data_IF_972283063593
#
_entry.id   IF_972283063593
#
_cell.length_a   1.000
_cell.length_b   1.000
_cell.length_c   1.000
_cell.angle_alpha   90.00
_cell.angle_beta   90.00
_cell.angle_gamma   90.00
#
_symmetry.space_group_name_H-M   'P 1'
#
loop_
_entity.id
_entity.type
_entity.pdbx_description
1 polymer ?
#
# COMPACT_ATOMS: atom_id res chain seq x y z
N UNK A 1 21.97 -5.55 4.61
CA UNK A 1 21.58 -4.38 3.20
C UNK A 1 21.36 -3.62 3.88
N UNK A 2 22.16 -2.05 3.63
CA UNK A 2 21.58 -0.78 3.79
C UNK A 2 20.60 -0.38 3.44
N UNK A 3 19.86 -0.57 2.27
CA UNK A 3 18.83 -0.32 1.24
C UNK A 3 17.33 -1.31 1.40
N UNK A 4 16.33 -0.62 0.91
CA UNK A 4 15.22 -1.07 1.17
C UNK A 4 14.15 -0.25 -0.02
N UNK A 5 13.86 -1.40 -0.94
CA UNK A 5 12.68 -0.81 -1.68
C UNK A 5 11.76 -1.17 -1.61
N UNK A 6 10.51 -0.64 -1.35
CA UNK A 6 9.02 -0.99 -1.48
C UNK A 6 8.06 -0.15 -2.46
N UNK A 7 7.03 -0.51 -3.19
CA UNK A 7 6.59 -0.13 -4.14
C UNK A 7 4.60 -0.62 -3.96
N UNK A 8 4.18 0.19 -4.25
CA UNK A 8 2.75 -0.06 -4.79
C UNK A 8 2.44 -0.87 -6.30
N UNK A 9 1.12 -0.91 -6.10
CA UNK A 9 0.87 -1.26 -7.22
C UNK A 9 0.51 0.22 -8.32
N UNK A 10 0.34 0.25 -9.56
CA UNK A 10 0.18 1.79 -10.23
C UNK A 10 -0.87 2.11 -10.63
N UNK A 11 -2.01 2.01 -9.88
CA UNK A 11 -3.53 2.67 -10.36
C UNK A 11 -3.83 2.96 -11.55
N UNK A 12 -4.73 2.65 -12.60
CA UNK A 12 -4.98 2.80 -13.67
C UNK A 12 -6.38 4.13 -13.51
N UNK A 13 -5.77 5.24 -14.66
CA UNK A 13 -6.22 6.54 -14.31
C UNK A 13 -7.56 6.62 -14.67
N UNK A 14 -8.14 5.57 -15.07
CA UNK A 14 -10.10 5.35 -15.71
C UNK A 14 -10.49 6.18 -14.30
N UNK A 15 -10.42 6.22 -13.54
CA UNK A 15 -11.32 6.83 -12.32
C UNK A 15 -10.49 7.66 -10.76
N UNK A 16 -11.06 8.67 -10.43
CA UNK A 16 -10.59 8.93 -9.48
C UNK A 16 -10.10 7.93 -7.66
N UNK A 17 -8.77 8.15 -6.88
CA UNK A 17 -8.78 7.31 -6.02
C UNK A 17 -10.14 7.40 -5.49
N UNK A 18 -9.85 6.13 -4.42
CA UNK A 18 -10.85 5.39 -3.36
C UNK A 18 -10.01 4.93 -2.17
N UNK A 19 -10.95 4.50 -1.15
CA UNK A 19 -10.41 4.20 -0.08
C UNK A 19 -9.23 2.66 -0.44
N UNK A 20 -9.69 1.92 -1.11
CA UNK A 20 -8.97 0.91 -1.95
C UNK A 20 -7.28 1.24 -2.08
N UNK A 21 -7.41 1.99 -2.84
CA UNK A 21 -5.88 2.98 -3.28
C UNK A 21 -5.23 3.34 -1.88
N UNK A 22 -6.12 3.94 -0.85
CA UNK A 22 -5.37 4.62 0.06
C UNK A 22 -5.12 3.52 1.12
N UNK A 23 -5.67 2.39 1.29
CA UNK A 23 -4.82 1.48 1.56
C UNK A 23 -3.71 0.88 1.52
N UNK A 24 -3.37 0.80 0.26
CA UNK A 24 -2.13 0.45 -0.66
C UNK A 24 -1.07 0.85 -0.13
N UNK A 25 -1.33 2.38 -0.43
CA UNK A 25 -0.58 3.64 0.13
C UNK A 25 -0.05 3.25 1.38
N UNK A 26 -1.20 3.54 2.28
CA UNK A 26 -0.90 3.37 3.95
C UNK A 26 0.27 2.24 4.38
N UNK A 27 -0.26 0.87 3.66
CA UNK A 27 0.49 0.06 4.02
C UNK A 27 1.89 -0.05 3.74
N UNK A 28 2.08 0.26 2.35
CA UNK A 28 3.28 0.98 2.07
C UNK A 28 4.27 1.65 2.55
N UNK A 29 3.68 2.73 3.06
CA UNK A 29 4.11 4.00 3.96
C UNK A 29 4.39 3.50 5.28
N UNK A 30 3.79 2.71 5.84
CA UNK A 30 4.52 2.01 7.26
C UNK A 30 5.60 1.13 7.26
N UNK A 31 5.64 0.34 5.97
CA UNK A 31 7.31 -0.38 5.92
C UNK A 31 8.02 0.58 5.61
N UNK A 32 7.93 1.42 4.89
CA UNK A 32 8.97 2.90 4.05
C UNK A 32 9.43 3.46 5.49
N UNK A 33 8.39 3.80 6.40
CA UNK A 33 9.17 4.76 7.20
C UNK A 33 9.62 3.69 8.65
N UNK A 34 9.15 2.27 9.05
CA UNK A 34 9.56 1.27 9.51
C UNK A 34 10.99 1.47 9.14
N UNK A 35 11.33 1.26 8.19
CA UNK A 35 12.95 1.41 7.48
C UNK A 35 13.23 2.58 7.72
N UNK A 36 12.99 3.53 7.79
CA UNK A 36 14.15 4.33 7.90
C UNK A 36 13.99 4.61 9.02
N UNK A 37 13.40 4.04 10.13
CA UNK A 37 13.82 3.90 11.66
C UNK A 37 15.11 2.78 12.17
N UNK A 38 14.61 2.20 11.52
CA UNK A 38 16.33 1.22 10.98
C UNK A 38 17.70 1.93 10.44
N UNK A 39 17.37 2.94 10.26
CA UNK A 39 18.87 3.97 9.72
C UNK A 39 18.77 3.28 8.37
N UNK A 40 17.61 2.50 7.49
CA UNK A 40 17.78 2.17 6.12
C UNK A 40 17.57 3.11 5.25
N UNK A 41 18.58 3.19 3.88
CA UNK A 41 18.21 3.84 2.40
C UNK A 41 16.69 3.79 2.09
N UNK A 42 15.90 4.29 2.15
CA UNK A 42 14.52 3.99 1.73
C UNK A 42 14.41 4.81 0.32
N UNK A 43 13.79 3.67 -0.84
CA UNK A 43 13.20 3.97 -2.12
C UNK A 43 11.81 3.49 -1.36
N UNK A 44 10.67 4.65 -1.83
CA UNK A 44 9.31 4.03 -1.59
C UNK A 44 8.71 4.68 -3.05
N UNK A 45 8.28 3.64 -4.24
CA UNK A 45 7.69 4.21 -5.53
C UNK A 45 6.18 3.76 -5.36
N UNK A 46 5.24 4.72 -5.65
CA UNK A 46 4.13 4.69 -6.65
C UNK A 46 3.97 5.27 -7.75
N UNK A 47 2.75 5.47 -8.19
CA UNK A 47 2.45 6.35 -9.35
C UNK A 47 1.25 5.84 -9.87
N UNK A 48 1.16 5.56 -11.93
CA UNK A 48 -0.04 5.77 -12.17
C UNK A 48 0.37 4.96 -13.80
N UNK A 49 -0.81 4.26 -13.82
CA UNK A 49 -1.10 3.17 -15.44
C UNK A 49 -1.69 4.45 -16.12
N UNK A 50 -1.48 4.92 -17.08
CA UNK A 50 -2.20 5.79 -18.03
C UNK A 50 -2.66 5.18 -19.40
N UNK A 51 -1.70 4.38 -19.86
CA UNK A 51 -2.11 3.77 -21.12
C UNK A 51 -3.41 2.81 -21.01
N UNK A 52 -4.12 3.21 -22.35
CA UNK A 52 -4.85 1.78 -22.34
C UNK A 52 -6.25 2.29 -23.21
N UNK A 53 -7.12 1.34 -23.88
CA UNK A 53 -8.51 1.81 -24.57
C UNK A 53 -9.34 2.09 -23.78
N UNK A 54 -9.69 2.09 -22.95
CA UNK A 54 -10.52 2.70 -21.66
C UNK A 54 -10.21 4.20 -21.59
N UNK A 55 -8.78 4.50 -21.11
CA UNK A 55 -8.43 5.72 -21.32
C UNK A 55 -9.28 6.90 -22.17
N UNK A 56 -8.68 6.67 -23.70
CA UNK A 56 -8.86 6.90 -24.58
C UNK A 56 -10.47 7.45 -25.11
N UNK A 57 -11.33 6.39 -24.46
CA UNK A 57 -12.46 6.24 -24.62
C UNK A 57 -13.39 7.37 -23.69
N UNK A 58 -12.81 7.02 -22.46
CA UNK A 58 -13.44 7.75 -21.27
C UNK A 58 -12.93 9.53 -22.08
N UNK A 59 -12.00 9.90 -22.12
CA UNK A 59 -11.37 11.13 -22.77
C UNK A 59 -11.96 11.72 -23.87
N UNK A 60 -12.47 10.63 -25.16
CA UNK A 60 -13.18 11.19 -25.93
C UNK A 60 -15.01 11.41 -25.55
N UNK A 61 -15.03 10.93 -24.81
CA UNK A 61 -16.95 10.96 -23.83
C UNK A 61 -16.43 11.72 -23.00
N UNK A 62 -15.74 12.74 -22.53
CA UNK A 62 -15.27 13.57 -22.01
C UNK A 62 -15.14 15.15 -22.91
N UNK A 63 -14.55 14.91 -24.41
CA UNK A 63 -14.33 16.04 -24.91
C UNK A 63 -13.11 16.94 -25.23
N UNK A 64 -12.04 15.71 -24.67
CA UNK A 64 -10.57 16.36 -24.04
C UNK A 64 -9.99 15.13 -24.39
N UNK A 65 -8.57 15.15 -24.67
CA UNK A 65 -7.38 14.30 -24.98
C UNK A 65 -7.08 12.82 -23.97
N UNK A 66 -6.57 12.58 -24.25
CA UNK A 66 -6.57 10.74 -23.66
C UNK A 66 -5.27 11.64 -22.34
N UNK A 67 -4.13 12.32 -23.22
CA UNK A 67 -3.28 12.56 -21.83
C UNK A 67 -3.66 13.70 -21.01
N UNK A 68 -4.52 14.48 -21.64
CA UNK A 68 -5.00 15.38 -20.55
C UNK A 68 -6.51 14.82 -19.88
N UNK A 69 -6.57 13.83 -19.97
CA UNK A 69 -7.47 13.22 -18.84
C UNK A 69 -6.33 11.97 -18.13
N UNK A 70 -5.19 11.79 -18.36
CA UNK A 70 -4.49 10.74 -17.79
C UNK A 70 -3.82 11.94 -17.06
N UNK A 71 -3.28 13.54 -16.77
CA UNK A 71 -2.90 14.24 -16.46
C UNK A 71 -3.63 14.75 -15.19
N UNK A 72 -5.17 14.81 -15.58
CA UNK A 72 -5.75 15.33 -14.54
C UNK A 72 -6.03 14.04 -13.49
N UNK A 73 -6.23 12.84 -13.60
CA UNK A 73 -6.18 11.72 -12.50
C UNK A 73 -4.95 11.34 -11.93
N UNK A 74 -4.26 11.35 -12.86
CA UNK A 74 -2.66 11.26 -11.75
C UNK A 74 -1.98 12.54 -10.84
N UNK A 75 -3.11 13.17 -11.58
CA UNK A 75 -2.59 14.39 -9.85
C UNK A 75 -3.62 14.30 -8.78
N UNK A 76 -5.18 13.48 -8.84
CA UNK A 76 -5.69 13.13 -8.09
C UNK A 76 -4.75 12.29 -7.01
N UNK A 77 -4.18 11.15 -7.58
CA UNK A 77 -3.31 10.77 -7.33
C UNK A 77 -2.44 11.14 -6.39
N UNK A 78 -1.50 11.93 -6.78
CA UNK A 78 -0.45 12.57 -5.55
C UNK A 78 -0.88 13.53 -4.85
N UNK A 79 -2.33 14.41 -5.47
CA UNK A 79 -2.41 14.63 -4.02
C UNK A 79 -3.25 13.78 -3.08
N UNK A 80 -3.55 12.50 -3.48
CA UNK A 80 -3.85 11.65 -2.27
C UNK A 80 -3.14 11.29 -1.33
N UNK A 81 -1.78 10.93 -1.97
CA UNK A 81 -0.18 11.28 -1.17
C UNK A 81 0.08 12.15 -0.73
N UNK A 82 -0.05 13.37 -1.10
CA UNK A 82 0.16 14.52 -0.14
C UNK A 82 -0.79 14.32 1.14
N UNK A 83 -2.59 14.41 0.66
CA UNK A 83 -3.20 13.97 1.68
C UNK A 83 -3.08 13.36 2.84
N UNK A 84 -2.28 12.02 2.33
CA UNK A 84 -2.39 10.93 3.96
C UNK A 84 -0.79 10.99 4.25
N UNK A 85 -0.18 12.20 3.98
CA UNK A 85 1.16 11.99 4.32
C UNK A 85 1.99 11.06 4.04
N UNK A 86 1.67 10.64 2.96
CA UNK A 86 2.66 9.27 2.47
C UNK A 86 4.27 10.10 1.90
N UNK A 87 4.83 8.99 2.43
CA UNK A 87 6.49 9.35 2.16
C UNK A 87 7.03 8.47 0.95
N UNK A 88 6.49 8.48 -0.01
CA UNK A 88 6.87 8.01 -1.18
C UNK A 88 7.77 9.64 -1.69
N UNK A 89 9.23 9.31 -2.21
CA UNK A 89 10.15 9.50 -3.19
C UNK A 89 10.23 9.12 -4.31
N UNK A 90 9.61 8.45 -4.72
CA UNK A 90 9.31 8.69 -6.16
C UNK A 90 8.07 7.84 -6.70
N UNK A 91 7.26 9.05 -7.84
CA UNK A 91 6.04 8.86 -8.56
C UNK A 91 6.64 8.72 -9.53
N UNK A 92 6.02 7.42 -10.88
CA UNK A 92 6.48 6.88 -12.03
C UNK A 92 4.93 7.53 -12.86
N UNK A 93 4.61 8.00 -13.54
CA UNK A 93 4.00 7.56 -14.83
C UNK A 93 4.32 7.37 -15.98
N UNK A 94 3.28 6.01 -16.35
CA UNK A 94 3.63 5.08 -17.55
C UNK A 94 3.41 6.30 -18.57
N UNK A 95 2.83 7.63 -19.36
CA UNK A 95 3.34 7.94 -20.02
C UNK A 95 4.51 9.09 -20.21
N UNK A 96 5.66 9.07 -18.68
CA UNK A 96 6.53 9.53 -18.77
C UNK A 96 7.67 9.44 -19.97
N UNK A 97 8.17 10.24 -20.84
CA UNK A 97 9.31 9.95 -21.73
C UNK A 97 10.31 8.83 -21.11
N UNK A 98 11.04 8.73 -20.08
CA UNK A 98 11.91 8.28 -19.35
C UNK A 98 11.46 6.32 -19.15
N UNK A 99 9.95 6.61 -18.65
CA UNK A 99 9.40 5.17 -18.82
C UNK A 99 8.90 4.68 -20.43
N UNK A 100 8.48 5.29 -21.07
CA UNK A 100 8.46 4.83 -22.67
C UNK A 100 9.36 4.49 -23.33
N UNK A 101 10.75 5.64 -23.16
CA UNK A 101 12.09 4.71 -23.82
C UNK A 101 12.79 3.81 -22.44
N UNK A 102 12.32 3.34 -21.78
CA UNK A 102 12.88 1.98 -20.82
C UNK A 102 11.99 0.74 -21.18
N UNK A 103 10.82 1.12 -21.55
CA UNK A 103 10.14 0.26 -21.85
C UNK A 103 10.33 -0.66 -22.89
N UNK A 104 10.61 0.09 -24.03
CA UNK A 104 11.04 0.06 -25.44
C UNK A 104 12.30 -0.93 -25.64
N UNK A 105 13.08 -0.34 -24.51
CA UNK A 105 14.63 -1.48 -24.29
C UNK A 105 14.23 -2.61 -23.66
N UNK A 106 13.40 -2.58 -22.42
CA UNK A 106 12.77 -3.52 -22.03
C UNK A 106 12.64 -4.59 -23.07
N UNK A 107 11.55 -4.44 -24.25
CA UNK A 107 10.39 -4.89 -24.48
C UNK A 107 11.97 -5.83 -25.58
N UNK A 108 13.08 -4.73 -26.11
CA UNK A 108 14.08 -5.35 -26.93
C UNK A 108 15.05 -6.32 -26.34
N UNK A 109 14.83 -6.31 -25.23
CA UNK A 109 15.88 -7.42 -24.24
C UNK A 109 15.24 -8.23 -24.30
N UNK A 110 13.99 -8.34 -24.47
CA UNK A 110 13.06 -10.10 -24.16
C UNK A 110 12.69 -10.48 -25.60
N UNK A 111 13.22 -10.13 -26.57
CA UNK A 111 13.03 -10.93 -27.69
C UNK A 111 13.21 -11.58 -28.20
N UNK A 112 14.09 -12.37 -27.43
CA UNK A 112 14.09 -13.88 -27.67
C UNK A 112 13.11 -14.71 -26.51
N UNK A 113 12.14 -14.17 -26.10
CA UNK A 113 11.06 -14.72 -25.77
C UNK A 113 9.85 -14.54 -26.19
N UNK A 114 9.62 -13.25 -27.32
CA UNK A 114 8.83 -12.87 -27.95
C UNK A 114 8.92 -13.53 -29.55
N UNK A 115 7.42 -13.54 -29.61
CA UNK A 115 6.93 -14.14 -31.15
C UNK A 115 5.84 -13.40 -31.43
N UNK A 116 5.36 -13.19 -33.09
CA UNK A 116 4.13 -12.97 -33.06
C UNK A 116 3.22 -14.23 -33.56
N UNK A 117 1.90 -13.69 -33.68
CA UNK A 117 1.23 -15.10 -33.74
C UNK A 117 -0.68 -14.53 -33.96
N UNK A 118 -1.19 -15.44 -34.07
CA UNK A 118 -2.84 -14.77 -34.30
C UNK A 118 -3.15 -15.20 -32.83
N UNK A 119 -3.88 -14.51 -32.34
CA UNK A 119 -5.01 -14.90 -31.55
C UNK A 119 -6.24 -14.72 -31.63
N UNK A 120 -6.79 -16.12 -31.52
CA UNK A 120 -8.42 -16.53 -31.57
C UNK A 120 -8.82 -16.95 -30.42
N UNK A 121 -10.04 -16.11 -29.68
CA UNK A 121 -10.21 -16.27 -28.60
C UNK A 121 -11.14 -15.16 -27.88
N UNK A 122 -10.85 -15.11 -26.44
CA UNK A 122 -12.40 -14.43 -25.80
C UNK A 122 -11.80 -13.27 -25.57
N UNK A 123 -12.77 -11.75 -24.93
CA UNK A 123 -11.74 -10.97 -25.00
C UNK A 123 -13.30 -9.78 -24.48
N UNK A 124 -12.74 -9.72 -22.85
CA UNK A 124 -13.68 -8.25 -22.41
C UNK A 124 -13.26 -6.95 -22.23
N UNK A 125 -14.29 -6.16 -23.00
CA UNK A 125 -13.62 -4.78 -23.06
C UNK A 125 -13.54 -4.20 -21.44
N UNK A 126 -14.42 -4.87 -20.34
CA UNK A 126 -14.27 -4.49 -18.98
C UNK A 126 -12.94 -5.23 -18.85
N UNK A 127 -12.82 -5.64 -18.80
CA UNK A 127 -11.16 -5.75 -18.33
C UNK A 127 -9.92 -5.52 -18.64
N UNK A 128 -10.18 -5.05 -20.31
CA UNK A 128 -8.92 -5.11 -20.78
C UNK A 128 -8.05 -6.45 -21.65
N UNK A 129 -9.18 -7.49 -21.12
CA UNK A 129 -8.32 -9.16 -20.95
C UNK A 129 -9.07 -10.10 -21.34
N UNK A 130 -7.65 -10.99 -22.13
CA UNK A 130 -8.58 -11.82 -22.61
C UNK A 130 -8.95 -13.63 -21.91
N UNK A 131 -9.59 -14.17 -21.90
CA UNK A 131 -10.29 -14.91 -21.54
C UNK A 131 -10.06 -16.71 -22.66
N UNK A 132 -9.77 -17.79 -21.37
CA UNK A 132 -10.16 -19.37 -22.09
C UNK A 132 -11.60 -18.85 -22.27
N UNK A 133 -11.59 -20.48 -23.30
CA UNK A 133 -13.41 -20.91 -23.75
C UNK A 133 -14.31 -21.42 -22.37
N UNK A 134 -13.28 -21.91 -21.87
CA UNK A 134 -13.20 -22.57 -20.20
C UNK A 134 -13.94 -21.54 -19.43
N UNK A 135 -12.97 -20.06 -19.60
CA UNK A 135 -13.37 -19.55 -18.37
C UNK A 135 -14.66 -18.62 -18.86
N UNK A 136 -14.62 -18.53 -20.24
CA UNK A 136 -16.75 -17.90 -20.55
C UNK A 136 -17.45 -19.04 -20.70
N UNK A 137 -17.28 -19.88 -20.56
CA UNK A 137 -18.41 -21.34 -20.52
C UNK A 137 -18.80 -21.27 -19.39
N UNK A 138 -17.89 -21.03 -18.60
CA UNK A 138 -17.90 -21.05 -16.74
C UNK A 138 -18.69 -19.74 -16.38
N UNK A 139 -18.91 -18.79 -16.82
CA UNK A 139 -19.65 -17.42 -17.00
C UNK A 139 -20.61 -16.94 -17.79
N UNK A 140 -20.99 -18.40 -18.61
CA UNK A 140 -22.32 -18.15 -19.26
C UNK A 140 -22.00 -17.28 -20.56
N UNK A 141 -20.90 -16.85 -20.62
CA UNK A 141 -20.55 -16.03 -22.18
C UNK A 141 -20.72 -14.50 -21.16
N UNK A 142 -20.77 -14.39 -19.87
CA UNK A 142 -20.72 -12.88 -19.45
C UNK A 142 -19.76 -12.82 -18.34
N UNK A 143 -19.27 -11.56 -18.43
CA UNK A 143 -17.69 -11.27 -17.58
C UNK A 143 -18.25 -10.93 -16.07
N UNK A 144 -18.13 -12.14 -15.28
CA UNK A 144 -18.29 -11.70 -13.90
C UNK A 144 -18.26 -10.28 -13.07
N UNK A 145 -16.88 -10.02 -13.56
CA UNK A 145 -17.07 -8.44 -13.05
C UNK A 145 -17.39 -7.35 -13.99
N UNK A 146 -17.86 -7.40 -14.74
CA UNK A 146 -18.32 -6.16 -15.71
C UNK A 146 -19.96 -6.24 -15.81
N UNK A 147 -20.45 -7.60 -15.46
CA UNK A 147 -21.71 -8.15 -16.52
C UNK A 147 -22.17 -7.57 -18.06
N UNK A 148 -21.17 -8.06 -18.70
CA UNK A 148 -20.81 -7.66 -20.23
C UNK A 148 -20.60 -8.92 -21.17
N UNK A 149 -21.10 -9.70 -22.01
CA UNK A 149 -20.89 -10.54 -23.29
C UNK A 149 -19.43 -10.35 -23.31
N UNK A 150 -18.99 -11.69 -23.40
CA UNK A 150 -17.79 -11.89 -24.01
C UNK A 150 -17.57 -11.66 -25.64
N UNK A 151 -16.43 -11.03 -25.80
CA UNK A 151 -16.27 -11.03 -27.29
C UNK A 151 -15.32 -11.41 -28.27
N UNK A 152 -15.80 -12.63 -29.37
CA UNK A 152 -14.94 -13.31 -30.16
C UNK A 152 -14.19 -12.44 -30.76
N UNK A 153 -12.71 -12.19 -31.09
CA UNK A 153 -11.98 -11.86 -31.48
C UNK A 153 -10.98 -12.61 -32.44
N UNK A 154 -10.12 -12.06 -33.65
CA UNK A 154 -9.29 -12.84 -34.19
C UNK A 154 -8.65 -11.39 -34.42
N UNK A 155 -7.10 -11.19 -33.62
CA UNK A 155 -6.17 -10.38 -34.09
C UNK A 155 -4.61 -10.89 -34.02
N UNK A 156 -3.57 -10.37 -34.86
CA UNK A 156 -2.58 -10.88 -35.24
C UNK A 156 -1.46 -10.08 -34.09
N UNK A 157 -1.26 -10.81 -32.82
CA UNK A 157 -0.58 -10.06 -31.68
C UNK A 157 0.96 -10.52 -31.71
N UNK A 158 1.54 -9.78 -30.72
CA UNK A 158 3.23 -10.08 -29.98
C UNK A 158 3.17 -10.89 -28.92
N UNK A 159 3.13 -12.24 -28.76
CA UNK A 159 3.25 -13.18 -27.54
C UNK A 159 4.46 -12.80 -26.55
N UNK A 160 4.67 -13.30 -25.53
CA UNK A 160 5.37 -13.83 -24.55
C UNK A 160 5.27 -15.21 -23.91
N UNK A 161 6.36 -15.58 -24.24
CA UNK A 161 6.94 -17.11 -23.90
C UNK A 161 6.45 -17.69 -22.35
N UNK A 162 5.48 -17.13 -21.71
CA UNK A 162 5.31 -17.27 -20.52
C UNK A 162 5.39 -18.62 -19.77
N UNK A 163 4.93 -19.23 -20.72
CA UNK A 163 4.99 -21.38 -20.14
C UNK A 163 6.24 -21.56 -19.97
N UNK A 164 7.21 -21.17 -20.93
CA UNK A 164 8.65 -21.50 -20.86
C UNK A 164 9.30 -21.15 -19.06
N UNK A 165 8.47 -20.37 -18.44
CA UNK A 165 9.12 -19.84 -17.04
C UNK A 165 7.89 -20.30 -15.96
N UNK A 166 7.21 -21.36 -16.30
CA UNK A 166 5.93 -21.96 -15.42
C UNK A 166 6.59 -22.10 -14.13
N UNK A 167 7.54 -23.30 -14.24
CA UNK A 167 8.30 -24.12 -13.47
C UNK A 167 9.37 -23.25 -12.70
N UNK A 168 10.56 -23.02 -13.42
CA UNK A 168 10.83 -22.02 -12.56
C UNK A 168 10.09 -20.59 -11.27
N UNK A 169 9.09 -20.05 -11.36
CA UNK A 169 8.57 -19.36 -10.87
C UNK A 169 7.45 -20.35 -10.16
N UNK A 170 7.10 -21.10 -10.13
CA UNK A 170 6.52 -22.04 -9.44
C UNK A 170 7.45 -22.77 -8.54
N UNK A 171 8.83 -22.74 -8.77
CA UNK A 171 9.68 -23.66 -7.62
C UNK A 171 10.35 -22.03 -6.14
N UNK A 172 10.48 -21.03 -7.21
CA UNK A 172 10.61 -19.99 -6.80
C UNK A 172 9.91 -19.60 -5.52
N UNK A 173 8.67 -19.40 -5.30
CA UNK A 173 7.35 -19.36 -4.85
C UNK A 173 7.51 -20.47 -3.75
N UNK A 174 7.21 -21.80 -4.27
CA UNK A 174 7.39 -22.92 -3.33
C UNK A 174 8.56 -23.03 -2.31
N UNK A 175 10.03 -22.85 -2.93
CA UNK A 175 10.85 -22.64 -1.86
C UNK A 175 11.04 -20.91 -1.10
N UNK A 176 10.32 -20.14 -1.34
CA UNK A 176 10.20 -19.26 -0.28
C UNK A 176 11.21 -17.91 -0.97
N UNK A 177 12.01 -18.07 -2.49
CA UNK A 177 12.97 -17.54 -2.74
C UNK A 177 12.27 -15.73 -3.29
N UNK A 178 10.88 -16.23 -3.80
CA UNK A 178 10.06 -15.61 -3.38
C UNK A 178 8.84 -15.40 -2.92
N UNK A 179 8.62 -14.62 -1.61
CA UNK A 179 7.29 -14.87 -0.60
C UNK A 179 6.67 -14.10 -1.15
N UNK A 180 5.29 -14.52 -1.13
CA UNK A 180 3.64 -14.76 -1.45
C UNK A 180 2.92 -14.10 0.11
N UNK A 181 2.49 -13.13 0.71
CA UNK A 181 1.90 -13.08 2.17
C UNK A 181 0.36 -12.34 1.30
N UNK A 182 -0.88 -12.93 2.18
CA UNK A 182 -0.66 -14.17 2.93
C UNK A 182 -0.90 -15.05 2.46
N UNK A 183 -0.56 -16.16 3.11
CA UNK A 183 -0.61 -17.73 2.91
C UNK A 183 -1.82 -18.33 1.86
N UNK A 184 -3.14 -17.29 2.41
CA UNK A 184 -4.07 -17.86 1.11
C UNK A 184 -3.65 -17.49 -0.29
N UNK A 185 -3.35 -16.52 -0.22
CA UNK A 185 -2.71 -16.01 -1.25
C UNK A 185 -1.72 -16.68 -2.17
N UNK A 186 -0.81 -17.11 -1.41
CA UNK A 186 0.29 -17.93 -2.17
C UNK A 186 -0.31 -19.34 -2.49
N UNK A 187 -1.14 -19.55 -1.55
CA UNK A 187 -1.79 -21.29 -1.96
C UNK A 187 -2.66 -20.67 -3.40
N UNK A 188 -3.80 -19.57 -3.31
CA UNK A 188 -3.81 -19.51 -4.44
C UNK A 188 -3.12 -19.60 -5.89
N UNK A 189 -2.30 -18.61 -5.63
CA UNK A 189 -1.13 -18.24 -6.59
C UNK A 189 -0.85 -19.68 -7.23
N UNK A 190 0.10 -20.86 -6.32
CA UNK A 190 0.74 -21.64 -6.14
C UNK A 190 -0.22 -22.83 -7.66
N UNK A 191 -1.96 -22.60 -6.81
CA UNK A 191 -3.01 -23.60 -7.77
C UNK A 191 -3.43 -22.75 -9.09
N UNK A 192 -2.12 -21.81 -9.11
CA UNK A 192 -2.75 -21.12 -11.26
C UNK A 192 -1.40 -21.84 -11.78
N UNK A 193 -0.48 -22.66 -10.89
CA UNK A 193 0.84 -23.06 -11.93
C UNK A 193 -0.04 -24.54 -12.29
N UNK A 194 -0.72 -25.35 -10.95
CA UNK A 194 -1.08 -26.65 -11.14
C UNK A 194 -1.60 -26.80 -13.07
N UNK A 195 -1.97 -26.24 -13.42
CA UNK A 195 -2.11 -26.37 -15.07
C UNK A 195 -1.15 -26.20 -15.92
N UNK A 196 0.07 -25.77 -15.61
CA UNK A 196 1.06 -24.71 -16.35
C UNK A 196 0.27 -23.24 -16.75
N UNK A 197 1.35 -22.65 -16.73
CA UNK A 197 0.69 -21.18 -17.52
C UNK A 197 0.71 -21.15 -19.19
N UNK A 198 -0.13 -20.41 -19.81
CA UNK A 198 -0.17 -20.38 -21.29
C UNK A 198 1.01 -19.09 -21.70
N UNK A 199 1.16 -18.82 -23.01
CA UNK A 199 1.88 -17.92 -23.70
C UNK A 199 0.89 -16.37 -23.37
N UNK A 200 1.28 -15.20 -23.03
CA UNK A 200 0.10 -14.14 -22.75
C UNK A 200 0.68 -12.74 -23.94
N UNK A 201 -0.68 -12.49 -24.88
CA UNK A 201 -0.40 -11.15 -25.81
C UNK A 201 0.16 -10.41 -24.87
N UNK A 202 0.74 -9.97 -25.38
CA UNK A 202 1.91 -8.58 -25.27
C UNK A 202 1.80 -7.67 -25.80
N UNK A 203 0.63 -7.36 -26.71
CA UNK A 203 0.44 -6.12 -27.87
C UNK A 203 -0.58 -6.05 -28.66
N UNK A 204 -1.06 -5.06 -28.38
CA UNK A 204 -2.63 -5.01 -29.49
C UNK A 204 -2.50 -4.38 -31.01
N UNK A 205 -3.32 -4.26 -31.67
CA UNK A 205 -3.11 -3.16 -33.15
C UNK A 205 -3.22 -2.14 -32.95
N UNK A 206 -3.27 -1.60 -33.34
CA UNK A 206 -2.96 0.21 -33.02
C UNK A 206 -3.87 1.05 -33.72
N UNK A 207 -4.52 0.23 -34.67
CA UNK A 207 -5.88 0.80 -34.73
C UNK A 207 -7.19 0.63 -34.23
N UNK A 208 -7.02 -0.42 -33.04
CA UNK A 208 -8.01 -0.59 -32.29
C UNK A 208 -7.83 -0.13 -30.92
N UNK A 209 -6.36 0.19 -30.34
CA UNK A 209 -6.03 0.95 -28.83
C UNK A 209 -5.20 2.16 -29.79
N UNK A 210 -5.40 2.91 -29.87
CA UNK A 210 -4.74 3.77 -30.02
C UNK A 210 -3.75 4.87 -29.08
N UNK A 211 -4.42 5.08 -27.89
CA UNK A 211 -3.11 5.12 -26.75
C UNK A 211 -2.22 4.24 -26.06
N UNK A 212 -1.57 3.93 -26.27
CA UNK A 212 -0.48 3.33 -25.84
C UNK A 212 0.98 3.26 -26.24
N UNK A 213 1.94 2.59 -25.70
CA UNK A 213 3.48 2.62 -26.17
C UNK A 213 3.73 1.73 -27.33
N UNK A 214 4.16 2.50 -28.60
CA UNK A 214 4.56 1.71 -29.70
C UNK A 214 5.69 0.43 -29.73
N UNK A 215 4.94 -0.66 -30.24
CA UNK A 215 6.11 -1.85 -30.35
C UNK A 215 7.39 -1.18 -30.91
N UNK A 216 8.40 -1.50 -30.59
CA UNK A 216 10.09 -0.84 -31.23
C UNK A 216 9.88 -2.44 -32.52
N UNK A 217 10.24 -0.97 -33.68
CA UNK A 217 9.96 -2.07 -34.76
C UNK A 217 8.77 -2.16 -35.62
N UNK A 218 7.86 -2.34 -34.80
CA UNK A 218 6.27 -2.41 -35.49
C UNK A 218 5.32 -1.25 -35.05
N UNK A 219 4.77 -0.22 -35.94
CA UNK A 219 4.44 0.69 -35.76
C UNK A 219 3.13 1.07 -35.51
N UNK A 220 2.89 -0.71 -36.36
CA UNK A 220 0.95 -1.09 -36.40
C UNK A 220 0.39 -1.80 -35.49
N UNK A 221 1.38 -1.75 -33.96
CA UNK A 221 1.56 -2.29 -32.44
C UNK A 221 1.85 -1.62 -31.80
N UNK A 222 0.78 -1.62 -30.67
CA UNK A 222 1.55 -1.11 -29.32
C UNK A 222 1.33 -2.14 -28.17
N UNK A 223 2.04 -1.94 -27.74
CA UNK A 223 2.40 -2.94 -26.31
C UNK A 223 1.08 -3.20 -25.24
N UNK A 224 0.90 -4.04 -24.97
CA UNK A 224 -0.29 -4.29 -24.03
C UNK A 224 -0.12 -3.82 -22.61
N UNK A 225 -1.38 -2.72 -22.46
CA UNK A 225 -0.98 -1.92 -20.89
C UNK A 225 -0.08 -2.97 -19.32
N UNK A 226 -0.95 -3.90 -19.65
CA UNK A 226 -0.23 -5.13 -18.36
C UNK A 226 0.83 -5.29 -18.13
N UNK A 227 1.38 -5.35 -19.65
CA UNK A 227 3.17 -5.58 -20.29
C UNK A 227 3.68 -4.28 -19.74
N UNK A 228 3.87 -3.21 -20.12
CA UNK A 228 4.40 -1.96 -19.69
C UNK A 228 4.59 -1.13 -19.13
N UNK A 229 3.18 -1.71 -18.05
CA UNK A 229 2.91 -1.13 -16.57
C UNK A 229 3.92 -2.13 -15.70
N UNK A 230 3.72 -2.98 -15.76
CA UNK A 230 4.48 -3.68 -14.21
C UNK A 230 6.37 -3.84 -14.87
N UNK A 231 6.97 -2.57 -15.77
CA UNK A 231 7.84 -2.59 -16.13
C UNK A 231 8.53 -1.28 -15.09
N UNK A 232 7.13 -0.74 -14.65
CA UNK A 232 7.26 0.31 -13.97
C UNK A 232 8.46 0.45 -12.81
N UNK A 233 8.49 -1.00 -11.98
CA UNK A 233 9.29 -1.51 -11.21
C UNK A 233 10.62 -1.38 -10.54
N UNK A 234 10.98 -1.37 -12.12
CA UNK A 234 12.65 -1.20 -12.69
C UNK A 234 12.97 0.09 -13.58
N UNK A 235 11.88 0.54 -14.17
CA UNK A 235 12.26 1.99 -15.03
C UNK A 235 12.24 2.99 -14.16
N UNK A 236 11.31 2.97 -13.12
CA UNK A 236 11.45 4.26 -12.04
C UNK A 236 12.78 4.13 -11.48
N UNK A 237 13.37 3.50 -10.81
CA UNK A 237 14.96 3.01 -10.66
C UNK A 237 16.13 3.22 -11.47
N UNK A 238 15.37 3.52 -12.87
CA UNK A 238 16.57 3.80 -14.15
C UNK A 238 17.22 2.54 -14.42
N UNK A 239 16.35 1.46 -14.69
CA UNK A 239 17.28 0.45 -15.35
C UNK A 239 17.45 0.45 -16.99
N UNK A 240 18.94 0.48 -17.28
CA UNK A 240 19.43 -0.84 -16.65
C UNK A 240 20.71 -0.08 -16.21
N UNK A 241 21.13 1.23 -16.51
CA UNK A 241 22.12 1.95 -15.99
C UNK A 241 22.28 2.54 -14.93
N UNK A 242 20.90 3.08 -14.31
CA UNK A 242 20.91 4.12 -13.52
C UNK A 242 21.67 3.63 -11.86
N UNK A 243 22.40 4.09 -10.89
CA UNK A 243 22.68 3.42 -9.85
C UNK A 243 21.73 3.04 -8.86
N UNK A 244 20.61 4.26 -8.94
CA UNK A 244 19.35 3.66 -7.99
C UNK A 244 18.72 2.20 -8.27
N UNK A 245 19.11 1.48 -9.72
CA UNK A 245 18.07 0.53 -9.70
C UNK A 245 19.75 -0.64 -9.49
N UNK A 246 20.84 -0.75 -9.39
CA UNK A 246 22.06 -1.44 -9.16
C UNK A 246 22.22 -1.57 -7.65
N UNK A 247 21.22 -0.73 -7.02
CA UNK A 247 21.83 -0.78 -5.65
C UNK A 247 20.36 -1.05 -4.70
N UNK A 248 19.21 -0.90 -5.60
CA UNK A 248 17.99 -0.91 -5.09
C UNK A 248 17.06 -2.04 -5.35
N UNK A 249 17.67 -2.57 -6.61
CA UNK A 249 16.68 -3.69 -6.89
C UNK A 249 17.63 -5.07 -6.41
N UNK A 250 16.92 -5.90 -6.60
CA UNK A 250 15.54 -6.34 -6.12
C UNK A 250 14.93 -5.71 -4.53
N UNK A 251 13.49 -5.33 -5.38
CA UNK A 251 12.36 -5.04 -3.85
C UNK A 251 12.55 -5.67 -2.96
N UNK A 252 12.24 -5.10 -1.79
CA UNK A 252 12.38 -5.75 -0.30
C UNK A 252 10.86 -6.55 -0.41
N UNK A 253 9.82 -5.08 -0.79
CA UNK A 253 8.28 -5.51 -0.87
C UNK A 253 7.48 -5.54 -2.42
N UNK A 254 6.70 -5.55 -2.58
CA UNK A 254 5.89 -5.10 -3.47
C UNK A 254 4.23 -5.71 -2.67
N UNK A 255 3.96 -4.54 -3.17
CA UNK A 255 2.40 -4.09 -2.54
C UNK A 255 1.34 -4.15 -3.39
N UNK A 256 0.33 -5.08 -3.42
CA UNK A 256 -0.44 -5.01 -5.13
C UNK A 256 -2.18 -5.72 -4.21
N UNK A 257 -3.27 -4.99 -4.67
CA UNK A 257 -4.81 -5.67 -4.33
C UNK A 257 -4.66 -6.96 -4.91
N UNK A 258 -5.38 -7.71 -3.66
CA UNK A 258 -5.33 -8.96 -4.73
C UNK A 258 -6.35 -9.85 -5.74
N UNK A 259 -6.58 -9.00 -6.23
CA UNK A 259 -7.38 -8.60 -7.74
C UNK A 259 -5.83 -8.66 -9.07
N UNK A 260 -5.18 -8.19 -9.11
CA UNK A 260 -3.83 -8.25 -9.61
C UNK A 260 -2.99 -8.95 -9.29
N UNK A 261 -3.47 -10.04 -8.38
CA UNK A 261 -2.19 -10.79 -7.69
C UNK A 261 -1.21 -11.58 -9.11
N UNK A 262 -2.06 -12.24 -10.11
CA UNK A 262 -1.77 -12.91 -11.43
C UNK A 262 -0.48 -12.40 -12.13
N UNK A 263 -0.55 -10.99 -12.37
CA UNK A 263 0.27 -10.32 -12.96
C UNK A 263 1.36 -10.58 -12.13
N UNK A 264 1.55 -9.83 -11.04
CA UNK A 264 2.69 -9.36 -10.08
C UNK A 264 3.35 -11.05 -9.57
N UNK A 265 2.77 -12.22 -9.15
CA UNK A 265 3.04 -13.27 -8.85
C UNK A 265 3.75 -14.76 -10.25
N UNK A 266 2.63 -14.02 -11.60
CA UNK A 266 3.65 -14.95 -12.49
C UNK A 266 4.07 -14.13 -13.50
N UNK A 267 3.71 -13.42 -14.41
CA UNK A 267 3.72 -12.16 -15.67
C UNK A 267 5.16 -11.45 -15.70
N UNK A 268 5.19 -10.84 -14.11
CA UNK A 268 6.18 -9.86 -13.49
C UNK A 268 7.46 -11.22 -13.81
N UNK A 269 7.47 -11.83 -12.87
CA UNK A 269 8.82 -13.04 -12.80
C UNK A 269 9.37 -13.43 -13.81
N UNK A 270 8.43 -13.81 -14.59
CA UNK A 270 8.47 -14.41 -15.93
C UNK A 270 9.61 -13.80 -16.85
N UNK A 271 9.13 -12.39 -16.74
CA UNK A 271 9.51 -11.07 -17.35
C UNK A 271 10.99 -10.98 -16.42
N UNK A 272 11.16 -11.03 -15.61
CA UNK A 272 12.19 -10.61 -14.70
C UNK A 272 13.28 -11.75 -14.76
N UNK A 273 12.89 -12.88 -14.84
CA UNK A 273 13.68 -14.06 -15.30
C UNK A 273 14.32 -14.13 -16.48
N UNK A 274 13.18 -13.78 -17.98
CA UNK A 274 13.72 -13.26 -18.81
C UNK A 274 15.11 -12.35 -19.51
N UNK A 275 14.55 -11.61 -18.40
CA UNK A 275 15.81 -10.13 -18.56
C UNK A 275 17.20 -11.22 -17.26
N UNK A 276 17.11 -12.07 -16.86
CA UNK A 276 18.20 -12.16 -15.88
C UNK A 276 18.41 -11.33 -15.25
N UNK A 277 17.25 -11.03 -14.07
CA UNK A 277 17.04 -10.15 -13.52
C UNK A 277 16.68 -11.50 -11.79
N UNK A 278 17.16 -10.90 -10.67
CA UNK A 278 16.31 -11.37 -9.28
C UNK A 278 14.92 -10.87 -9.01
N UNK A 279 14.60 -11.72 -8.56
CA UNK A 279 13.05 -11.38 -8.16
C UNK A 279 12.64 -10.41 -6.93
N UNK A 280 11.73 -10.00 -6.76
CA UNK A 280 11.61 -9.33 -6.11
C UNK A 280 11.64 -10.13 -4.49
N UNK A 281 11.63 -9.59 -3.50
CA UNK A 281 11.80 -10.54 -2.24
C UNK A 281 10.07 -11.27 -1.37
N UNK A 282 9.53 -10.95 -1.54
CA UNK A 282 8.35 -10.43 -0.97
C UNK A 282 6.86 -9.85 -1.92
N UNK A 283 5.69 -10.23 -2.32
CA UNK A 283 5.02 -9.79 -3.11
C UNK A 283 3.63 -9.76 -1.58
N UNK A 284 3.29 -8.76 -1.17
CA UNK A 284 2.09 -8.79 -0.47
C UNK A 284 0.72 -8.42 -0.92
N UNK A 285 -0.08 -8.88 -0.64
CA UNK A 285 -1.47 -9.26 -1.38
C UNK A 285 -2.20 -9.05 -0.76
N UNK A 286 -3.25 -7.23 -0.53
CA UNK A 286 -4.39 -6.66 0.45
C UNK A 286 -5.59 -7.11 -0.20
N UNK A 287 -6.59 -7.06 0.73
CA UNK A 287 -8.14 -7.76 0.34
C UNK A 287 -8.79 -6.55 -0.23
N UNK A 288 -9.87 -6.32 -0.22
CA UNK A 288 -10.72 -5.15 -0.74
C UNK A 288 -11.31 -4.24 0.42
N UNK A 289 -11.55 -3.07 0.09
CA UNK A 289 -12.27 -2.24 1.36
C UNK A 289 -13.59 -2.39 0.88
N UNK A 290 -14.53 -2.96 1.86
CA UNK A 290 -16.12 -2.74 1.39
C UNK A 290 -16.40 -1.31 2.55
N UNK A 291 -17.80 -1.32 1.75
CA UNK A 291 -18.52 -0.06 2.96
C UNK A 291 -19.58 -0.81 2.72
N UNK A 292 -20.01 -0.44 4.41
CA UNK A 292 -21.19 -1.62 5.19
C UNK A 292 -21.61 -2.35 4.29
N UNK A 293 -20.52 -3.39 3.81
CA UNK A 293 -20.56 -4.99 3.64
C UNK A 293 -20.83 -4.85 2.01
N UNK A 294 -20.79 -3.69 1.49
CA UNK A 294 -20.48 -4.05 -0.03
C UNK A 294 -19.99 -3.60 -0.75
N UNK A 295 -18.81 -3.99 -2.05
CA UNK A 295 -18.04 -3.78 -2.85
C UNK A 295 -18.57 -2.05 -2.59
N UNK A 296 -17.57 -0.98 -3.02
CA UNK A 296 -17.71 0.47 -3.47
C UNK A 296 -18.06 0.09 -4.74
N UNK A 297 -19.11 1.25 -5.28
CA UNK A 297 -19.30 1.07 -6.31
C UNK A 297 -20.18 2.95 -6.67
N UNK A 298 -19.62 3.26 -7.93
CA UNK A 298 -20.55 4.63 -8.51
C UNK A 298 -22.00 4.18 -8.48
N UNK A 299 -22.38 3.07 -9.20
CA UNK A 299 -23.75 3.24 -9.08
C UNK A 299 -24.75 2.34 -8.12
N UNK A 300 -24.10 1.96 -6.93
CA UNK A 300 -24.84 1.80 -5.69
C UNK A 300 -24.33 3.56 -4.70
N UNK A 301 -24.18 4.63 -5.31
CA UNK A 301 -23.11 5.56 -4.51
C UNK A 301 -22.87 5.26 -2.83
N UNK A 302 -22.11 4.37 -3.02
CA UNK A 302 -21.52 4.34 -1.91
C UNK A 302 -19.80 4.34 -1.68
N UNK A 303 -19.71 5.09 -2.62
CA UNK A 303 -18.01 5.14 -3.01
C UNK A 303 -17.50 6.39 -1.70
N UNK A 304 -17.10 6.36 -0.70
CA UNK A 304 -16.21 7.23 0.14
C UNK A 304 -15.17 7.61 -0.43
N UNK A 305 -14.90 9.04 -0.77
CA UNK A 305 -13.50 9.88 -0.69
C UNK A 305 -12.76 9.85 0.74
N UNK A 306 -11.48 9.58 0.62
CA UNK A 306 -10.89 9.45 1.69
C UNK A 306 -10.42 10.66 2.26
N UNK A 307 -10.15 12.28 1.49
CA UNK A 307 -10.49 13.42 1.59
C UNK A 307 -11.44 14.10 2.98
N UNK A 308 -12.98 12.90 2.77
CA UNK A 308 -13.95 13.33 3.44
C UNK A 308 -13.66 12.61 5.31
N UNK A 309 -13.29 11.45 4.86
CA UNK A 309 -13.29 11.78 6.48
C UNK A 309 -11.90 12.62 7.34
N UNK A 310 -10.39 12.50 6.29
CA UNK A 310 -9.25 13.19 7.08
C UNK A 310 -9.78 14.66 7.07
N UNK A 311 -10.48 15.79 6.43
CA UNK A 311 -11.66 16.47 6.60
C UNK A 311 -12.21 16.48 8.15
N UNK A 312 -12.87 15.59 8.63
CA UNK A 312 -13.50 15.69 9.61
C UNK A 312 -12.44 14.96 11.00
N UNK A 313 -11.34 14.13 10.47
CA UNK A 313 -11.12 13.20 11.55
C UNK A 313 -9.46 13.78 11.65
N UNK A 314 -8.83 14.41 10.66
CA UNK A 314 -7.85 14.41 10.37
C UNK A 314 -7.04 12.63 9.92
N UNK A 315 -5.64 12.86 9.66
CA UNK A 315 -4.69 12.50 8.67
C UNK A 315 -4.53 10.81 9.43
N UNK A 316 -3.79 10.97 10.95
CA UNK A 316 -3.74 9.88 11.49
C UNK A 316 -5.02 9.23 12.22
N UNK A 317 -6.24 9.36 12.33
CA UNK A 317 -7.20 9.19 12.76
C UNK A 317 -7.77 8.31 11.60
N UNK A 318 -7.50 8.31 10.44
CA UNK A 318 -7.59 7.80 9.33
C UNK A 318 -6.43 7.05 8.90
N UNK A 319 -5.32 7.15 9.07
CA UNK A 319 -3.82 5.99 9.00
C UNK A 319 -4.39 5.00 10.09
N UNK A 320 -4.66 5.34 11.36
CA UNK A 320 -4.86 4.63 12.30
C UNK A 320 -6.06 3.54 11.99
N UNK A 321 -7.47 3.92 11.49
CA UNK A 321 -8.32 2.87 11.07
C UNK A 321 -7.97 1.74 10.05
N UNK A 322 -7.75 2.72 9.30
CA UNK A 322 -7.36 1.86 8.35
C UNK A 322 -6.41 0.68 8.27
N UNK A 323 -5.23 0.91 9.18
CA UNK A 323 -3.89 0.42 9.42
C UNK A 323 -4.47 -0.78 10.37
N UNK A 324 -5.41 -0.62 11.16
CA UNK A 324 -5.85 -1.49 12.56
C UNK A 324 -6.45 -2.26 12.08
N UNK A 325 -8.32 -1.62 11.48
CA UNK A 325 -9.35 -1.81 11.94
C UNK A 325 -9.62 -2.92 10.39
N UNK A 326 -9.00 -2.64 9.11
CA UNK A 326 -9.24 -3.28 8.25
C UNK A 326 -8.18 -4.07 8.15
N UNK A 327 -8.68 -5.46 8.26
CA UNK A 327 -7.74 -6.90 8.15
C UNK A 327 -6.93 -6.82 7.27
N UNK A 328 -5.14 -7.21 7.70
CA UNK A 328 -4.06 -7.35 6.66
C UNK A 328 -4.21 -8.52 5.50
N UNK A 329 -4.87 -9.28 6.04
CA UNK A 329 -4.69 -10.94 5.81
C UNK A 329 -6.10 -11.33 4.86
N UNK A 330 -7.27 -10.30 4.82
CA UNK A 330 -8.67 -10.75 4.30
C UNK A 330 -9.42 -8.98 3.74
N UNK A 331 -10.33 -9.14 3.11
CA UNK A 331 -11.26 -8.22 2.75
C UNK A 331 -11.75 -7.37 4.21
N UNK A 332 -12.05 -6.43 4.37
CA UNK A 332 -12.31 -5.47 5.27
C UNK A 332 -13.64 -4.80 5.32
N UNK A 333 -14.60 -4.25 6.41
CA UNK A 333 -15.47 -3.33 6.09
C UNK A 333 -15.17 -1.99 6.54
N UNK A 334 -15.52 -0.95 5.95
CA UNK A 334 -15.72 0.60 6.69
C UNK A 334 -16.97 0.88 6.79
N UNK A 335 -17.07 1.23 7.93
CA UNK A 335 -18.82 1.85 8.16
C UNK A 335 -17.95 3.66 8.89
N UNK A 336 -19.21 4.52 8.94
CA UNK A 336 -19.24 5.38 9.74
C UNK A 336 -19.16 5.26 10.93
N UNK A 337 -20.32 4.28 11.59
CA UNK A 337 -20.56 4.03 12.99
C UNK A 337 -19.20 3.41 13.56
N UNK A 338 -18.59 2.76 12.96
CA UNK A 338 -17.81 2.25 13.56
C UNK A 338 -16.29 2.93 13.57
N UNK A 339 -16.24 3.75 12.14
CA UNK A 339 -15.23 4.53 12.30
C UNK A 339 -15.20 5.59 13.73
N UNK A 340 -16.38 6.26 13.76
CA UNK A 340 -16.39 6.86 15.18
C UNK A 340 -16.47 6.34 16.43
N UNK A 341 -16.79 5.17 16.44
CA UNK A 341 -16.72 4.60 17.44
C UNK A 341 -15.42 4.05 17.95
N UNK A 342 -14.36 3.64 16.95
CA UNK A 342 -12.80 3.60 17.10
C UNK A 342 -12.27 4.85 17.74
N UNK A 343 -12.55 5.81 17.11
CA UNK A 343 -12.28 7.26 17.32
C UNK A 343 -12.12 7.52 18.41
N UNK A 344 -13.88 7.61 18.67
CA UNK A 344 -13.58 8.10 20.20
C UNK A 344 -13.34 7.33 21.29
N UNK A 345 -13.60 5.91 21.00
CA UNK A 345 -13.21 5.07 22.26
C UNK A 345 -11.15 4.89 22.24
N UNK A 346 -10.55 4.51 21.11
CA UNK A 346 -9.57 4.16 21.04
C UNK A 346 -8.64 5.38 20.91
N UNK A 347 -8.33 6.36 20.06
CA UNK A 347 -7.87 7.54 19.84
C UNK A 347 -8.04 8.49 20.81
N UNK A 348 -9.79 8.91 21.12
CA UNK A 348 -9.82 10.06 22.34
C UNK A 348 -9.43 9.61 23.69
N UNK A 349 -10.41 8.61 23.79
CA UNK A 349 -10.34 8.01 25.44
C UNK A 349 -9.42 7.02 25.79
N UNK A 350 -8.43 6.53 24.85
CA UNK A 350 -7.41 5.22 25.66
C UNK A 350 -6.03 6.26 25.46
N UNK A 351 -5.91 6.89 24.18
CA UNK A 351 -4.43 7.34 23.68
C UNK A 351 -4.44 8.18 24.48
N UNK A 352 -5.21 9.13 23.89
CA UNK A 352 -5.33 10.88 24.05
C UNK A 352 -5.67 11.19 25.43
N UNK A 353 -6.61 10.73 26.23
CA UNK A 353 -6.86 10.76 27.25
C UNK A 353 -5.60 10.33 28.58
N UNK A 354 -4.66 9.20 28.01
CA UNK A 354 -3.26 8.89 27.90
C UNK A 354 -2.27 10.03 28.39
N UNK A 355 -2.01 10.80 27.68
CA UNK A 355 -1.07 11.64 27.10
C UNK A 355 -1.99 13.04 27.59
N UNK A 356 -2.90 13.24 27.86
CA UNK A 356 -3.42 14.69 28.24
C UNK A 356 -3.12 14.48 29.74
N UNK A 357 -4.02 13.77 30.33
CA UNK A 357 -3.96 12.94 32.35
C UNK A 357 -2.18 13.09 32.68
N UNK A 358 -1.41 12.21 31.50
CA UNK A 358 -0.32 12.22 32.63
C UNK A 358 0.34 13.49 32.28
N UNK A 359 0.23 14.59 31.23
CA UNK A 359 1.00 15.85 30.88
C UNK A 359 0.73 16.36 32.42
N UNK A 360 -0.95 16.53 32.47
CA UNK A 360 -2.05 17.38 33.53
C UNK A 360 -1.49 17.17 34.85
N UNK A 361 -0.87 15.81 35.15
CA UNK A 361 -0.50 15.31 36.38
C UNK A 361 0.71 15.92 36.60
N UNK A 362 1.87 15.84 35.67
CA UNK A 362 3.13 16.53 35.81
C UNK A 362 3.44 17.65 36.27
N UNK A 363 2.42 18.69 35.30
CA UNK A 363 1.79 19.86 35.14
C UNK A 363 1.67 20.25 36.98
N UNK A 364 0.60 19.59 37.54
CA UNK A 364 0.00 20.15 38.89
C UNK A 364 1.18 19.24 39.69
N UNK A 365 1.83 18.41 39.99
CA UNK A 365 2.20 17.83 41.13
C UNK A 365 3.59 18.02 41.16
N UNK A 366 4.61 17.85 39.64
CA UNK A 366 5.67 18.23 39.84
C UNK A 366 6.27 19.95 39.06
N UNK A 367 5.28 20.64 39.06
CA UNK A 367 5.30 21.88 38.62
C UNK A 367 5.90 22.79 37.23
N UNK A 368 5.12 21.35 36.26
CA UNK A 368 5.61 21.03 35.07
C UNK A 368 7.04 20.55 34.82
N UNK A 369 7.44 20.34 36.01
CA UNK A 369 8.78 19.68 35.55
C UNK A 369 9.01 17.97 35.40
N UNK A 370 9.96 17.83 34.15
CA UNK A 370 9.95 16.36 33.48
C UNK A 370 11.20 15.35 34.64
N UNK A 371 10.21 14.30 35.28
CA UNK A 371 11.73 14.06 35.96
C UNK A 371 12.48 13.17 34.78
N UNK A 372 13.78 12.74 35.51
CA UNK A 372 14.89 12.17 34.60
C UNK A 372 14.33 10.76 34.12
N UNK A 373 14.41 10.70 32.71
CA UNK A 373 14.19 9.26 31.96
C UNK A 373 14.56 8.31 32.40
N UNK A 374 13.90 7.26 32.46
CA UNK A 374 14.87 5.51 33.23
C UNK A 374 13.94 4.90 31.53
N UNK A 375 14.78 4.62 30.94
CA UNK A 375 14.49 3.75 29.23
C UNK A 375 13.60 2.49 29.84
N UNK A 376 11.87 2.09 29.20
CA UNK A 376 11.63 0.67 29.68
C UNK A 376 12.17 -0.16 29.39
N UNK A 377 11.92 -1.34 30.03
CA UNK A 377 12.30 -2.84 29.37
C UNK A 377 10.63 -3.23 29.21
N UNK A 378 10.56 -2.55 27.84
CA UNK A 378 9.56 -3.41 27.16
C UNK A 378 10.10 -4.07 25.70
N UNK A 379 9.71 -5.65 25.87
CA UNK A 379 9.91 -6.13 24.73
C UNK A 379 8.80 -6.14 23.72
N UNK A 380 9.67 -5.60 22.48
CA UNK A 380 8.60 -5.21 21.16
C UNK A 380 9.00 -6.40 20.10
N UNK A 381 9.38 -7.25 20.29
CA UNK A 381 9.76 -8.51 19.27
C UNK A 381 8.25 -9.04 19.01
N UNK A 382 7.16 -8.76 19.62
CA UNK A 382 5.81 -9.01 19.12
C UNK A 382 5.40 -8.27 17.73
N UNK A 383 5.82 -7.11 18.26
CA UNK A 383 5.57 -5.66 16.96
C UNK A 383 6.28 -6.09 15.99
N UNK A 384 7.97 -6.12 16.17
CA UNK A 384 8.95 -6.72 14.58
C UNK A 384 8.39 -7.66 14.10
N UNK A 385 7.92 -8.75 15.00
CA UNK A 385 7.19 -10.04 14.33
C UNK A 385 6.05 -9.91 13.40
N UNK A 386 5.31 -9.45 13.91
CA UNK A 386 3.99 -8.89 13.48
C UNK A 386 4.17 -7.96 11.44
N UNK A 387 5.27 -7.39 11.91
CA UNK A 387 5.74 -6.51 10.58
C UNK A 387 6.19 -7.14 9.54
N UNK A 388 7.31 -8.21 10.43
CA UNK A 388 7.62 -9.10 9.43
C UNK A 388 6.93 -10.15 8.98
N UNK A 389 5.86 -10.37 9.43
CA UNK A 389 4.52 -11.74 8.74
C UNK A 389 3.33 -10.90 8.26
N UNK A 390 3.86 -9.50 7.88
CA UNK A 390 2.61 -8.65 7.20
C UNK A 390 1.39 -8.40 7.98
N UNK A 391 1.14 -8.44 9.26
CA UNK A 391 0.31 -8.14 10.44
C UNK A 391 0.20 -6.81 10.72
N UNK A 392 0.02 -5.85 10.15
CA UNK A 392 0.17 -4.48 10.56
C UNK A 392 -0.97 -3.96 11.80
N UNK A 393 -1.52 -4.64 11.44
CA UNK A 393 -3.26 -4.48 12.36
C UNK A 393 -2.71 -5.30 13.87
N UNK A 394 -1.71 -6.59 13.80
CA UNK A 394 -1.52 -7.00 15.09
C UNK A 394 -0.32 -5.90 15.74
N UNK A 395 0.45 -5.30 15.24
CA UNK A 395 1.96 -4.51 15.36
C UNK A 395 1.26 -3.55 15.84
N UNK A 396 0.05 -2.80 15.85
CA UNK A 396 -0.15 -1.85 16.23
C UNK A 396 -0.63 -2.13 17.60
N UNK A 397 -1.97 -3.55 17.50
CA UNK A 397 -2.18 -4.18 18.94
C UNK A 397 -1.02 -4.07 19.92
N UNK A 398 -0.18 -4.27 19.74
CA UNK A 398 1.14 -4.69 20.29
C UNK A 398 1.07 -3.11 21.26
N UNK A 399 1.34 -2.36 20.31
CA UNK A 399 1.47 -0.26 21.05
C UNK A 399 0.07 -0.72 21.55
N UNK A 400 -1.07 -0.82 21.46
CA UNK A 400 -2.17 -0.78 21.86
C UNK A 400 -2.08 -1.63 23.49
N UNK A 401 -1.45 -2.49 23.19
CA UNK A 401 -1.79 -3.20 24.94
C UNK A 401 -0.79 -2.24 25.72
N UNK A 402 0.05 -1.73 25.45
CA UNK A 402 0.76 -0.99 25.86
C UNK A 402 0.11 0.49 26.63
N UNK A 403 -0.36 0.81 25.82
CA UNK A 403 -1.57 2.44 25.97
C UNK A 403 -2.49 1.79 27.10
N UNK A 404 -3.09 0.38 27.28
CA UNK A 404 -3.73 0.19 28.28
C UNK A 404 -3.43 -0.39 28.97
N UNK A 405 -1.68 -0.80 29.37
CA UNK A 405 -1.08 -1.09 30.47
C UNK A 405 -1.44 0.06 31.41
N UNK A 406 -0.68 1.23 30.56
CA UNK A 406 0.11 2.44 31.27
C UNK A 406 -1.28 3.37 31.59
N UNK A 407 -2.44 2.99 31.37
CA UNK A 407 -3.86 3.66 31.50
C UNK A 407 -4.16 2.68 33.35
N UNK A 408 -4.04 1.27 32.95
CA UNK A 408 -4.83 0.79 34.16
C UNK A 408 -2.98 1.23 35.09
N UNK A 409 -2.02 1.58 34.95
CA UNK A 409 -0.85 1.64 35.84
C UNK A 409 -1.16 2.74 37.07
N UNK A 410 -1.08 3.90 35.92
CA UNK A 410 -2.08 4.85 36.52
C UNK A 410 -3.21 4.81 37.53
N UNK A 411 -3.92 4.05 37.05
CA UNK A 411 -5.32 3.49 38.46
C UNK A 411 -4.81 2.90 39.31
N UNK A 412 -3.74 1.99 39.06
CA UNK A 412 -3.46 1.11 40.13
C UNK A 412 -2.16 2.14 41.29
N UNK A 413 -1.25 2.92 41.09
CA UNK A 413 -0.40 3.36 41.47
C UNK A 413 -1.02 4.81 42.23
N UNK A 414 -2.14 5.37 41.37
CA UNK A 414 -2.90 6.25 42.32
C UNK A 414 -2.24 7.31 42.41
N UNK A 415 -1.60 8.17 41.60
CA UNK A 415 -0.69 9.22 41.89
C UNK A 415 -0.95 10.55 42.51
N UNK A 416 -2.29 10.75 42.36
CA UNK A 416 -3.08 11.65 43.09
C UNK A 416 -3.19 11.43 44.94
N UNK A 417 -2.80 10.39 44.98
CA UNK A 417 -3.13 9.98 46.57
C UNK A 417 -1.56 10.26 47.39
N UNK A 418 -0.76 9.80 46.09
CA UNK A 418 0.78 10.27 46.88
C UNK A 418 1.14 11.30 46.76
N UNK A 419 0.90 12.52 46.15
CA UNK A 419 0.84 13.68 45.72
C UNK A 419 0.32 14.67 47.02
N UNK A 420 -0.88 13.79 47.53
CA UNK A 420 -1.16 14.39 49.07
C UNK A 420 -0.47 14.11 50.17
N UNK A 421 -0.03 13.24 50.38
CA UNK A 421 1.27 12.54 51.05
C UNK A 421 2.63 12.78 51.09
N UNK A 422 2.70 14.37 49.99
CA UNK A 422 4.20 14.65 49.81
C UNK A 422 5.09 13.46 49.20
N UNK A 423 5.17 12.68 49.07
CA UNK A 423 6.07 11.81 48.63
C UNK A 423 6.44 12.18 46.87
N UNK A 424 7.37 13.44 47.06
CA UNK A 424 7.87 13.69 45.89
C UNK A 424 8.50 12.69 44.96
N UNK A 425 9.31 12.06 45.73
CA UNK A 425 10.68 10.81 44.79
C UNK A 425 9.56 9.78 44.74
N UNK A 426 8.66 8.99 45.06
CA UNK A 426 7.76 8.35 44.67
C UNK A 426 7.20 8.70 43.44
N UNK A 427 6.50 9.46 43.08
CA UNK A 427 5.70 10.79 42.56
C UNK A 427 7.21 10.85 41.11
N UNK A 428 7.94 10.85 41.39
CA UNK A 428 9.27 11.61 40.11
C UNK A 428 9.25 9.79 39.82
N UNK A 429 9.29 8.65 39.91
CA UNK A 429 9.30 7.23 39.76
C UNK A 429 8.04 6.78 39.01
N UNK A 430 6.92 6.98 39.43
CA UNK A 430 5.91 6.84 38.32
C UNK A 430 5.87 7.31 37.17
N UNK A 431 6.35 8.88 37.57
CA UNK A 431 6.20 9.85 36.40
C UNK A 431 7.51 9.49 35.31
N UNK A 432 8.26 9.18 35.76
CA UNK A 432 9.92 8.73 34.66
C UNK A 432 9.24 7.77 34.27
N UNK A 433 8.70 6.57 35.02
CA UNK A 433 8.47 5.23 34.32
C UNK A 433 7.13 6.03 33.12
N UNK A 434 6.11 6.60 33.46
CA UNK A 434 4.70 6.47 32.54
C UNK A 434 5.97 7.51 31.30
N UNK A 435 6.31 8.56 31.73
CA UNK A 435 6.72 9.18 30.26
C UNK A 435 7.71 8.46 29.35
N UNK A 436 9.22 7.62 30.00
CA UNK A 436 9.66 6.69 29.36
C UNK A 436 8.48 5.97 28.37
N UNK A 437 7.28 5.37 29.19
CA UNK A 437 7.03 4.40 27.87
C UNK A 437 6.28 5.15 26.92
N UNK A 438 5.61 6.20 27.06
CA UNK A 438 4.82 7.25 26.38
C UNK A 438 5.64 7.66 25.59
N UNK A 439 6.87 7.98 25.76
CA UNK A 439 7.69 8.19 24.39
C UNK A 439 8.38 6.94 23.19
N UNK A 440 8.50 5.91 24.37
CA UNK A 440 8.59 4.42 23.27
C UNK A 440 7.30 4.20 22.54
N UNK A 441 5.99 4.57 22.96
CA UNK A 441 4.21 4.48 22.12
C UNK A 441 4.46 5.60 21.14
N UNK A 442 5.19 7.00 21.50
CA UNK A 442 5.05 7.83 20.43
C UNK A 442 5.91 6.93 19.12
N UNK A 443 7.08 6.44 19.36
CA UNK A 443 8.09 6.20 18.40
C UNK A 443 7.44 4.74 18.24
N UNK A 444 6.87 3.87 18.41
CA UNK A 444 6.35 2.65 17.60
C UNK A 444 4.81 3.17 16.81
N UNK A 445 4.18 4.42 17.42
CA UNK A 445 3.45 5.12 16.18
C UNK A 445 3.66 5.34 14.78
N UNK A 446 5.15 6.20 14.49
CA UNK A 446 5.23 6.68 14.27
C UNK A 446 5.30 6.13 12.48
N UNK A 447 5.51 5.20 12.33
CA UNK A 447 4.94 4.31 10.53
C UNK A 447 3.50 4.07 10.79
N UNK A 448 2.67 4.31 11.24
CA UNK A 448 1.39 4.71 11.27
C UNK A 448 0.72 5.91 11.38
N UNK A 449 1.55 6.40 12.53
CA UNK A 449 0.33 7.98 12.88
C UNK A 449 1.48 8.71 13.22
N UNK A 450 2.10 9.22 11.98
CA UNK A 450 3.53 10.51 12.24
C UNK A 450 3.50 11.76 12.46
N UNK A 451 2.17 12.10 12.60
CA UNK A 451 2.06 13.30 13.04
C UNK A 451 1.57 13.50 14.68
N UNK A 452 1.03 12.20 15.48
CA UNK A 452 0.49 11.78 16.36
C UNK A 452 2.06 11.76 17.08
N UNK A 453 2.84 10.84 16.57
CA UNK A 453 4.33 10.54 17.42
C UNK A 453 4.72 11.71 17.16
N UNK A 454 4.82 12.72 16.47
CA UNK A 454 5.61 13.82 16.53
C UNK A 454 5.27 14.76 17.37
N UNK A 455 3.78 14.59 17.52
CA UNK A 455 3.54 15.80 19.00
C UNK A 455 3.40 15.10 20.49
N UNK A 456 3.47 13.29 20.92
CA UNK A 456 3.66 12.84 21.71
C UNK A 456 5.31 12.84 21.87
N UNK A 457 6.12 13.15 20.92
CA UNK A 457 7.41 12.69 21.47
C UNK A 457 7.90 14.63 21.88
N UNK A 458 7.39 15.51 21.25
CA UNK A 458 8.00 16.98 21.49
C UNK A 458 6.90 17.45 22.67
N UNK A 459 5.95 16.92 23.18
CA UNK A 459 5.24 16.95 24.48
C UNK A 459 6.02 16.31 25.81
N UNK A 460 6.83 15.38 25.45
CA UNK A 460 7.82 14.80 26.36
C UNK A 460 8.97 14.50 26.81
N UNK A 461 9.35 14.74 25.94
CA UNK A 461 11.13 14.73 25.13
C UNK A 461 11.41 16.19 25.43
N UNK A 462 11.13 16.92 26.76
CA UNK A 462 11.83 18.39 27.21
C UNK A 462 12.03 18.68 28.24
N UNK A 463 12.48 19.80 28.91
CA UNK A 463 12.35 19.67 30.68
C UNK A 463 11.06 19.88 31.24
N UNK A 464 10.37 20.31 30.50
CA UNK A 464 9.04 21.24 31.49
C UNK A 464 8.02 20.86 30.07
N UNK A 465 6.57 20.40 31.35
CA UNK A 465 5.67 20.40 30.15
C UNK A 465 5.03 21.88 30.05
N UNK A 466 4.42 22.05 28.61
CA UNK A 466 4.16 23.65 28.20
C UNK A 466 2.41 23.47 29.10
N UNK A 467 2.44 25.34 28.98
CA UNK A 467 1.41 25.75 30.26
C UNK A 467 0.27 25.26 29.17
N UNK A 468 0.37 25.41 28.10
CA UNK A 468 -1.30 24.66 26.99
C UNK A 468 -0.59 23.60 26.27
N UNK A 469 -1.58 22.30 26.67
CA UNK A 469 -1.42 20.50 25.78
C UNK A 469 -2.25 21.28 24.92
N UNK A 470 -1.83 20.07 23.86
CA UNK A 470 -2.34 20.29 22.35
C UNK A 470 -3.82 18.79 22.93
N UNK A 471 -5.20 19.04 22.74
CA UNK A 471 -5.75 17.65 22.55
C UNK A 471 -5.62 17.68 21.44
N UNK A 472 -4.81 15.97 21.46
CA UNK A 472 -4.74 15.21 20.04
C UNK A 472 -5.68 14.54 19.30
N UNK A 473 -6.65 14.07 20.19
CA UNK A 473 -7.80 13.71 19.88
C UNK A 473 -8.93 14.20 20.11
N UNK A 474 -9.97 15.39 20.03
CA UNK A 474 -11.07 15.33 20.27
C UNK A 474 -12.06 15.09 20.16
N UNK A 475 -12.97 14.67 21.25
CA UNK A 475 -14.04 14.13 21.46
C UNK A 475 -15.19 14.74 20.21
N UNK A 476 -15.65 13.74 19.13
CA UNK A 476 -16.98 13.69 18.19
C UNK A 476 -18.17 13.72 18.93
N UNK A 477 -19.09 14.50 18.80
CA UNK A 477 -20.32 14.46 19.46
C UNK A 477 -21.12 13.61 18.91
#
# INVERSE_FOLDING_TARGET
MNQFYVTTSIPYVNDVPHLGHALEFLVADAYARRARKQNKQVIFSTGTDEHGGKIDEKAQAQGIGAQELADKISGEFLNLTRLLNISNNRFVRTTDPAHIKRAQLIWQKLEKDIYKGNYIGWYCTGDEAYFSETEVRANNGICPNHNRPFEKIEEENYFFKLSRYSEEVYTAIKNNKFKIYPKTRRNEVLALFDKGLEDISISRPKDKIKWGINVPGDSSQVMYVWFEALMNYITVLGYPEHLDFKQFWPANIQIVGKDIIRFHAANWPAMLMSLGLDLPLSLYAHGFVEVDGKKMSKSLGNVIAPKDIVAKHGVDAYRYYFLRHIPSSSDGNFSWDNFEEVYNNELANELGNLIQRTASMVQKYLNSEIPEQIPPEHDIKNYETAFDEFHIDQAIEEVWKQVRGLNQYIEETKPWVIAKENDLDHLKEIFSYLISSILEIGNLLEPFMPDTSVKIINLFNQTKIPNKIEILFPKTK
#
